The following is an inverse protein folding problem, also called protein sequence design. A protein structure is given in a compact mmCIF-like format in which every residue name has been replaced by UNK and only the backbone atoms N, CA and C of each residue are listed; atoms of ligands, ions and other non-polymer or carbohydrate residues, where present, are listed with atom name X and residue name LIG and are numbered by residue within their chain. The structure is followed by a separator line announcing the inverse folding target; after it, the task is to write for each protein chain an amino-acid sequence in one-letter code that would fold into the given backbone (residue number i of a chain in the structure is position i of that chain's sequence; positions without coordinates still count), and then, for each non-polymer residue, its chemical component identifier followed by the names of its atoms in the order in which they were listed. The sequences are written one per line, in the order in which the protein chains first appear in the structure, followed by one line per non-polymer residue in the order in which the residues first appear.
data_IF_025710517318
#
_entry.id   IF_025710517318
#
_cell.length_a   1.000
_cell.length_b   1.000
_cell.length_c   1.000
_cell.angle_alpha   90.00
_cell.angle_beta   90.00
_cell.angle_gamma   90.00
#
_symmetry.space_group_name_H-M   'P 1'
#
loop_
_entity.id
_entity.type
_entity.pdbx_description
1 polymer ?
#
# COMPACT_ATOMS: atom_id res chain seq x y z
N UNK A 1 11.53 10.73 15.79
CA UNK A 1 10.23 9.87 16.16
C UNK A 1 8.95 10.20 14.97
N UNK A 2 9.21 9.34 13.73
CA UNK A 2 7.76 9.90 13.33
C UNK A 2 8.16 8.68 12.00
N UNK A 3 8.71 7.50 12.07
CA UNK A 3 8.89 6.07 10.91
C UNK A 3 7.59 5.95 10.03
N UNK A 4 5.83 5.84 10.89
CA UNK A 4 5.09 4.71 10.35
C UNK A 4 4.11 6.03 10.48
N UNK A 5 3.85 6.98 10.93
CA UNK A 5 2.43 8.11 10.95
C UNK A 5 2.64 8.86 9.57
N UNK A 6 3.82 9.02 9.65
CA UNK A 6 4.35 10.07 7.85
C UNK A 6 3.89 8.78 6.79
N UNK A 7 4.30 7.86 6.67
CA UNK A 7 4.29 6.86 5.66
C UNK A 7 3.02 6.68 5.19
N UNK A 8 2.36 6.12 6.55
CA UNK A 8 0.40 6.29 6.31
C UNK A 8 -0.05 7.39 6.56
N UNK A 9 0.16 8.44 6.35
CA UNK A 9 -0.33 9.97 6.24
C UNK A 9 -1.66 9.87 5.88
N UNK A 10 -1.84 9.71 4.12
CA UNK A 10 -1.72 9.40 3.02
C UNK A 10 -3.71 8.97 3.06
N UNK A 11 -3.78 7.64 3.93
CA UNK A 11 -4.95 6.78 4.68
C UNK A 11 -5.78 7.40 5.80
N UNK A 12 -6.64 7.71 5.80
CA UNK A 12 -7.99 8.35 6.73
C UNK A 12 -7.92 6.69 7.68
N UNK A 13 -8.05 7.01 9.04
CA UNK A 13 -8.17 6.46 10.29
C UNK A 13 -9.26 5.46 9.37
N UNK A 14 -9.99 4.91 8.89
CA UNK A 14 -11.12 4.44 8.81
C UNK A 14 -10.03 3.16 7.72
N UNK A 15 -9.63 3.61 6.56
CA UNK A 15 -9.49 2.76 5.99
C UNK A 15 -8.04 2.29 6.59
N UNK A 16 -7.16 2.43 7.15
CA UNK A 16 -6.25 1.81 7.77
C UNK A 16 -6.58 1.00 8.94
N UNK A 17 -7.33 1.20 9.42
CA UNK A 17 -8.49 -0.09 10.68
C UNK A 17 -9.06 -1.04 9.53
N UNK A 18 -9.74 -1.06 8.43
CA UNK A 18 -10.01 -2.09 7.54
C UNK A 18 -8.75 -2.77 7.04
N UNK A 19 -7.65 -1.54 6.89
CA UNK A 19 -6.64 -2.62 6.09
C UNK A 19 -5.58 -3.77 7.13
N UNK A 20 -6.42 -3.68 8.28
CA UNK A 20 -5.61 -4.43 9.07
C UNK A 20 -6.21 -5.53 8.90
N UNK A 21 -7.32 -6.45 8.06
CA UNK A 21 -7.61 -7.75 8.13
C UNK A 21 -7.14 -8.21 6.78
N UNK A 22 -6.46 -7.46 5.52
CA UNK A 22 -6.62 -7.56 4.40
C UNK A 22 -4.21 -7.52 4.49
N UNK A 23 -3.66 -6.97 5.66
CA UNK A 23 -2.24 -7.16 5.67
C UNK A 23 -2.43 -9.17 5.38
N UNK A 24 -3.31 -9.69 6.16
CA UNK A 24 -2.48 -11.47 6.10
C UNK A 24 -2.77 -12.05 4.86
N UNK A 25 -3.81 -11.44 4.00
CA UNK A 25 -4.43 -12.42 2.43
C UNK A 25 -2.90 -11.33 1.56
N UNK A 26 -1.68 -11.29 1.51
CA UNK A 26 -0.58 -10.79 1.10
C UNK A 26 0.54 -11.72 1.56
N UNK A 27 0.75 -12.34 0.47
CA UNK A 27 2.02 -13.32 0.71
C UNK A 27 2.98 -12.40 -0.13
N UNK A 28 4.02 -12.62 1.18
CA UNK A 28 5.02 -11.19 1.55
C UNK A 28 6.40 -12.12 -0.10
N UNK A 29 6.34 -13.06 0.16
CA UNK A 29 6.92 -13.50 -0.85
C UNK A 29 7.04 -13.27 -2.39
N UNK A 30 5.85 -12.94 -2.92
CA UNK A 30 5.25 -12.38 -3.98
C UNK A 30 5.56 -11.19 -4.37
N UNK A 31 6.33 -10.66 -3.37
CA UNK A 31 5.27 -8.90 -3.45
C UNK A 31 6.91 -8.51 -4.33
N UNK A 32 5.95 -7.80 -5.40
CA UNK A 32 7.55 -7.19 -6.52
C UNK A 32 7.79 -6.04 -5.81
N UNK A 33 8.89 -5.37 -6.18
CA UNK A 33 9.65 -4.28 -5.97
C UNK A 33 10.23 -3.83 -7.36
N UNK A 34 10.15 -2.41 -7.75
CA UNK A 34 10.67 -1.55 -8.46
C UNK A 34 11.22 -0.39 -8.04
N UNK A 35 12.67 -0.39 -8.38
CA UNK A 35 13.49 1.17 -7.59
C UNK A 35 13.27 2.06 -9.10
N UNK A 36 13.11 3.05 -8.81
CA UNK A 36 13.18 4.48 -10.26
C UNK A 36 13.52 6.08 -9.34
N UNK A 37 14.11 6.37 -10.06
CA UNK A 37 14.66 7.91 -9.58
C UNK A 37 13.80 8.18 -7.96
N UNK A 38 14.83 7.39 -7.25
CA UNK A 38 14.80 7.37 -5.84
C UNK A 38 12.92 7.25 -5.39
N UNK A 39 12.38 6.87 -5.69
CA UNK A 39 11.08 6.27 -5.45
C UNK A 39 11.11 4.48 -5.86
N UNK A 40 10.86 3.84 -4.98
CA UNK A 40 10.56 2.18 -4.81
C UNK A 40 8.86 2.15 -5.02
N UNK A 41 8.15 2.06 -5.99
CA UNK A 41 7.24 0.53 -6.03
C UNK A 41 7.09 -0.49 -5.68
N UNK A 42 5.85 -0.45 -4.84
CA UNK A 42 5.76 -2.47 -4.31
C UNK A 42 4.44 -2.78 -5.06
N UNK A 43 4.60 -3.58 -5.64
CA UNK A 43 3.32 -4.29 -6.19
C UNK A 43 3.16 -5.56 -5.61
N UNK A 44 1.69 -6.24 -5.32
CA UNK A 44 1.09 -7.54 -4.49
C UNK A 44 -0.26 -7.57 -5.34
N UNK A 45 -0.53 -8.57 -5.69
CA UNK A 45 -2.28 -8.98 -5.86
C UNK A 45 -2.55 -9.75 -4.44
N UNK A 46 -3.75 -8.62 -4.13
CA UNK A 46 -4.24 -8.66 -2.66
C UNK A 46 -6.10 -9.43 -2.48
N UNK A 47 -6.26 -10.72 -2.13
CA UNK A 47 -7.30 -11.51 -2.07
C UNK A 47 -8.35 -10.56 -1.13
N UNK A 48 -10.16 -9.69 -1.47
CA UNK A 48 -11.00 -9.71 -1.13
C UNK A 48 -12.07 -10.40 -1.84
N UNK A 49 -12.81 -9.80 -2.51
CA UNK A 49 -13.74 -10.11 -3.16
C UNK A 49 -13.57 -10.52 -4.22
N UNK A 50 -12.61 -10.43 -5.03
CA UNK A 50 -11.85 -11.09 -6.07
C UNK A 50 -10.18 -10.54 -5.95
N UNK A 51 -9.53 -10.92 -6.38
CA UNK A 51 -7.99 -10.65 -6.66
C UNK A 51 -7.30 -9.36 -7.07
N UNK A 52 -7.26 -8.44 -6.39
CA UNK A 52 -6.90 -7.03 -6.92
C UNK A 52 -5.85 -6.21 -6.70
N UNK A 53 -5.17 -6.03 -8.20
CA UNK A 53 -3.65 -5.90 -8.38
C UNK A 53 -3.60 -4.38 -7.72
N UNK A 54 -2.80 -4.28 -6.63
CA UNK A 54 -2.59 -3.02 -5.84
C UNK A 54 -0.78 -2.76 -6.24
N UNK A 55 -0.79 -1.59 -6.02
CA UNK A 55 0.67 -0.78 -6.12
C UNK A 55 0.48 0.09 -5.13
N UNK A 56 1.99 0.35 -4.40
CA UNK A 56 1.93 1.63 -3.78
C UNK A 56 3.78 2.07 -4.19
N UNK A 57 3.52 3.59 -4.39
CA UNK A 57 4.73 3.82 -4.67
C UNK A 57 5.49 4.87 -3.41
N UNK A 58 6.55 4.44 -2.53
CA UNK A 58 7.00 5.25 -1.82
C UNK A 58 8.49 5.93 -2.01
N UNK A 59 9.10 7.42 -1.38
CA UNK A 59 10.33 7.83 -1.33
C UNK A 59 10.72 7.55 -0.14
N UNK A 60 12.33 6.66 0.28
CA UNK A 60 12.95 6.19 1.11
C UNK A 60 13.15 7.70 1.65
N UNK A 61 13.71 8.51 0.52
CA UNK A 61 14.89 9.90 1.32
C UNK A 61 13.54 10.99 2.03
N UNK A 62 12.32 10.95 1.56
CA UNK A 62 10.99 11.77 2.24
C UNK A 62 10.09 11.30 3.25
N UNK A 63 10.58 9.78 3.69
CA UNK A 63 9.93 8.89 4.46
C UNK A 63 8.32 8.76 4.65
N UNK A 64 8.15 8.67 2.97
CA UNK A 64 6.71 9.65 2.62
C UNK A 64 6.40 8.66 0.88
N UNK A 65 5.08 7.98 1.42
CA UNK A 65 4.21 7.71 -0.06
C UNK A 65 3.49 8.73 -1.04
N UNK A 66 4.06 8.43 -1.96
CA UNK A 66 4.19 9.57 -3.05
C UNK A 66 2.86 9.07 -3.39
N UNK A 67 2.59 7.91 -4.31
CA UNK A 67 1.23 7.40 -5.07
C UNK A 67 0.83 6.18 -4.75
N UNK A 68 -0.46 5.61 -4.82
CA UNK A 68 -0.84 4.32 -4.74
C UNK A 68 -2.01 3.98 -5.72
N UNK A 69 -2.38 3.03 -6.36
CA UNK A 69 -3.30 2.11 -7.05
C UNK A 69 -3.30 0.69 -6.76
N UNK A 70 -5.07 0.72 -7.51
CA UNK A 70 -5.50 -0.71 -6.78
C UNK A 70 -6.65 -1.12 -7.96
N UNK A 71 -6.64 -2.19 -8.78
CA UNK A 71 -8.18 -1.94 -9.43
C UNK A 71 -9.42 -2.36 -8.59
N UNK A 72 -9.31 -2.48 -7.51
CA UNK A 72 -10.65 -2.41 -6.55
C UNK A 72 -11.66 -1.39 -6.89
N UNK A 73 -12.90 -1.02 -6.84
CA UNK A 73 -13.66 -0.14 -7.06
C UNK A 73 -13.44 0.74 -6.48
N UNK A 74 -12.83 1.30 -5.57
CA UNK A 74 -12.16 2.41 -4.88
C UNK A 74 -11.28 3.07 -5.49
N UNK A 75 -10.08 2.20 -5.99
CA UNK A 75 -8.84 2.58 -6.74
C UNK A 75 -8.32 3.30 -5.67
N UNK A 76 -7.98 4.57 -5.48
CA UNK A 76 -6.80 5.19 -4.77
C UNK A 76 -7.21 5.08 -3.05
N UNK A 77 -6.39 5.37 -1.96
CA UNK A 77 -6.49 5.20 -1.07
C UNK A 77 -7.27 3.92 -0.27
N UNK A 78 -7.41 3.05 -0.76
CA UNK A 78 -8.31 2.02 -0.51
C UNK A 78 -7.40 0.97 0.78
N UNK A 79 -8.52 0.31 1.43
CA UNK A 79 -7.58 -0.14 2.40
C UNK A 79 -6.73 -1.54 1.36
N UNK A 80 -6.90 -2.12 0.70
CA UNK A 80 -5.63 -2.94 0.37
C UNK A 80 -4.08 -1.94 -0.54
N UNK A 81 -4.20 -0.83 -0.70
CA UNK A 81 -2.84 0.08 -0.67
C UNK A 81 -2.30 0.57 0.38
N UNK A 82 -3.76 0.74 1.39
CA UNK A 82 -3.06 0.83 2.62
C UNK A 82 -2.92 -0.60 3.68
N UNK A 83 -2.90 -1.74 3.06
CA UNK A 83 -2.58 -3.00 3.49
C UNK A 83 -1.15 -3.28 3.54
N UNK A 84 -0.12 -2.76 1.51
CA UNK A 84 0.38 -3.44 1.24
C UNK A 84 1.60 -2.21 1.62
N UNK A 85 1.04 -1.31 2.10
CA UNK A 85 1.57 0.03 2.87
C UNK A 85 2.15 -0.53 4.49
N UNK A 86 1.93 -1.57 4.86
CA UNK A 86 2.19 -1.68 6.24
C UNK A 86 3.20 -2.80 6.71
#
# INVERSE_FOLDING_TARGET
MSSLINFLSRFSTATLHRSLSYAKHIDRETIEFFEENDDVTMYAQIEGTDYYDTAITYNPQKDRLIDDDCTCPVGYNCKHAAALAR
#
